data_IF_108807388553
#
_entry.id   IF_108807388553
#
_cell.length_a   1.000
_cell.length_b   1.000
_cell.length_c   1.000
_cell.angle_alpha   90.00
_cell.angle_beta   90.00
_cell.angle_gamma   90.00
#
_symmetry.space_group_name_H-M   'P 1'
#
loop_
_entity.id
_entity.type
_entity.pdbx_description
1 polymer ?
#
# COMPACT_ATOMS: atom_id res chain seq x y z
N UNK A 1 38.23 -33.59 -59.17
CA UNK A 1 37.02 -33.43 -59.43
C UNK A 1 36.40 -31.92 -59.47
N UNK A 2 36.77 -31.24 -60.42
CA UNK A 2 36.04 -29.90 -60.46
C UNK A 2 36.26 -28.62 -60.09
N UNK A 3 37.18 -27.74 -60.47
CA UNK A 3 36.84 -25.96 -60.37
C UNK A 3 35.46 -25.47 -61.27
N UNK A 4 35.14 -24.46 -61.60
CA UNK A 4 35.98 -23.02 -61.39
C UNK A 4 35.66 -21.90 -61.72
N UNK A 5 36.15 -20.77 -61.72
CA UNK A 5 35.94 -19.69 -62.34
C UNK A 5 35.21 -18.70 -61.87
N UNK A 6 35.05 -17.17 -62.22
CA UNK A 6 35.55 -16.04 -62.41
C UNK A 6 35.98 -14.69 -62.20
N UNK A 7 36.34 -13.83 -62.43
CA UNK A 7 36.86 -12.41 -62.16
C UNK A 7 35.91 -11.48 -62.86
N UNK A 8 36.06 -10.31 -62.90
CA UNK A 8 35.72 -9.61 -63.87
C UNK A 8 34.93 -7.69 -63.33
N UNK A 9 35.46 -6.73 -62.69
CA UNK A 9 34.98 -5.54 -62.91
C UNK A 9 34.76 -4.87 -64.88
N UNK A 10 34.27 -3.82 -65.16
CA UNK A 10 33.90 -2.59 -63.98
C UNK A 10 32.81 -1.86 -65.20
N UNK A 11 32.21 -0.97 -64.77
CA UNK A 11 31.16 -0.12 -65.69
C UNK A 11 30.32 1.07 -65.74
N UNK A 12 31.17 2.35 -65.07
CA UNK A 12 30.74 3.44 -65.56
C UNK A 12 30.20 4.37 -66.90
N UNK A 13 29.39 4.71 -66.86
CA UNK A 13 29.11 6.11 -67.83
C UNK A 13 27.35 6.41 -67.67
N UNK A 14 27.19 7.82 -67.67
CA UNK A 14 26.28 8.76 -67.89
C UNK A 14 26.10 8.66 -69.61
N UNK A 15 24.60 8.96 -69.70
CA UNK A 15 24.21 10.04 -70.38
C UNK A 15 22.61 10.24 -70.30
N UNK A 16 22.04 11.32 -69.68
CA UNK A 16 21.12 12.31 -70.26
C UNK A 16 19.67 12.68 -71.03
N UNK A 17 18.83 13.06 -70.53
CA UNK A 17 17.63 14.35 -70.87
C UNK A 17 16.65 13.48 -71.33
N UNK A 18 15.42 13.56 -71.53
CA UNK A 18 14.62 14.60 -72.03
C UNK A 18 13.42 14.85 -71.46
N UNK A 19 13.43 15.82 -72.00
CA UNK A 19 12.22 17.34 -71.46
C UNK A 19 10.56 16.55 -71.71
N UNK A 20 9.65 16.71 -70.21
CA UNK A 20 8.05 16.75 -70.72
C UNK A 20 7.69 16.77 -69.13
N UNK A 21 7.33 18.25 -69.27
CA UNK A 21 6.15 19.20 -68.46
C UNK A 21 4.83 18.11 -68.92
N UNK A 22 3.63 18.18 -67.99
CA UNK A 22 2.04 18.33 -67.67
C UNK A 22 1.57 16.42 -67.81
N UNK A 23 1.39 16.20 -66.47
CA UNK A 23 -0.07 15.96 -66.45
C UNK A 23 -0.56 15.81 -64.84
N UNK A 24 -0.84 17.13 -64.59
CA UNK A 24 -1.19 16.74 -63.09
C UNK A 24 -2.60 15.72 -63.09
N UNK A 25 -2.50 14.65 -61.80
CA UNK A 25 -3.53 14.33 -61.60
C UNK A 25 -3.16 13.70 -60.24
N UNK A 26 -4.58 14.32 -59.38
CA UNK A 26 -4.87 13.41 -58.43
C UNK A 26 -4.49 13.49 -57.12
N UNK A 27 -4.00 14.51 -56.45
CA UNK A 27 -4.38 14.87 -54.79
C UNK A 27 -4.96 15.73 -54.47
N UNK A 28 -6.30 14.81 -54.67
CA UNK A 28 -7.24 15.22 -53.64
C UNK A 28 -8.06 14.13 -53.07
N UNK A 29 -8.62 13.86 -51.52
CA UNK A 29 -9.18 12.54 -51.27
C UNK A 29 -8.34 12.71 -49.78
N UNK A 30 -9.45 12.73 -48.76
CA UNK A 30 -9.33 13.18 -47.31
C UNK A 30 -8.47 14.12 -46.41
N UNK A 31 -8.52 15.17 -46.71
CA UNK A 31 -8.72 16.10 -45.21
C UNK A 31 -9.95 15.54 -44.36
N UNK A 32 -9.67 14.97 -43.21
CA UNK A 32 -10.31 14.66 -41.82
C UNK A 32 -9.52 15.25 -40.67
N UNK A 33 -10.41 16.26 -40.59
CA UNK A 33 -10.17 17.07 -39.42
C UNK A 33 -9.51 17.11 -38.18
N UNK A 34 -8.23 17.32 -38.11
CA UNK A 34 -7.42 17.92 -36.56
C UNK A 34 -9.03 18.37 -35.83
N UNK A 35 -9.32 17.66 -34.80
CA UNK A 35 -10.42 18.03 -33.82
C UNK A 35 -9.38 18.61 -32.45
N UNK A 36 -9.25 20.23 -32.99
CA UNK A 36 -8.96 20.91 -31.73
C UNK A 36 -9.68 20.60 -30.47
N UNK A 37 -8.60 20.11 -29.57
CA UNK A 37 -9.45 20.40 -28.18
C UNK A 37 -9.98 21.55 -27.33
N UNK A 38 -11.39 21.69 -27.70
CA UNK A 38 -11.68 23.30 -27.13
C UNK A 38 -11.29 23.49 -25.95
N UNK A 39 -10.85 24.43 -25.90
CA UNK A 39 -10.62 24.88 -24.41
C UNK A 39 -11.80 25.53 -23.72
N UNK A 40 -13.21 25.40 -24.29
CA UNK A 40 -14.29 25.98 -24.26
C UNK A 40 -15.26 25.43 -22.95
N UNK A 41 -14.61 24.09 -22.86
CA UNK A 41 -15.21 23.33 -21.68
C UNK A 41 -15.07 23.21 -20.49
N UNK A 42 -14.02 24.19 -20.00
CA UNK A 42 -13.68 24.39 -18.46
C UNK A 42 -14.74 25.16 -18.39
N UNK A 43 -15.30 25.08 -17.14
CA UNK A 43 -16.32 25.61 -15.69
C UNK A 43 -15.85 27.05 -15.62
N UNK A 44 -16.25 27.59 -16.20
CA UNK A 44 -15.63 29.20 -15.66
C UNK A 44 -15.83 29.18 -14.17
N UNK A 45 -14.40 29.71 -13.60
CA UNK A 45 -14.68 30.11 -12.01
C UNK A 45 -15.67 30.72 -11.75
N UNK A 46 -17.01 30.68 -10.90
CA UNK A 46 -18.00 31.12 -10.04
C UNK A 46 -19.03 30.53 -11.23
N UNK A 47 -19.04 29.73 -11.88
CA UNK A 47 -20.56 29.16 -12.58
C UNK A 47 -21.13 28.30 -11.57
N UNK A 48 -22.11 27.92 -11.77
CA UNK A 48 -23.38 26.83 -11.00
C UNK A 48 -22.92 25.21 -11.19
N UNK A 49 -22.44 25.30 -12.26
CA UNK A 49 -21.52 23.99 -12.44
C UNK A 49 -20.25 23.63 -12.20
N UNK A 50 -19.46 25.03 -12.03
CA UNK A 50 -18.54 24.87 -10.98
C UNK A 50 -18.31 24.76 -9.57
N UNK A 51 -19.50 25.28 -8.99
CA UNK A 51 -20.31 25.08 -7.47
C UNK A 51 -20.66 23.92 -7.80
N UNK A 52 -21.37 23.34 -8.18
CA UNK A 52 -21.82 21.80 -7.83
C UNK A 52 -21.33 20.67 -8.14
N UNK A 53 -19.57 21.02 -9.37
CA UNK A 53 -18.47 19.95 -9.17
C UNK A 53 -17.71 20.23 -8.03
N UNK A 54 -17.53 21.71 -7.34
CA UNK A 54 -16.60 21.61 -6.02
C UNK A 54 -17.35 21.24 -4.89
N UNK A 55 -18.52 21.56 -4.90
CA UNK A 55 -19.82 20.69 -3.98
C UNK A 55 -19.96 19.28 -3.88
N UNK A 56 -19.93 18.23 -5.02
CA UNK A 56 -19.65 17.07 -5.61
C UNK A 56 -18.24 16.48 -5.02
N UNK A 57 -17.41 17.14 -5.19
CA UNK A 57 -16.23 16.96 -4.84
C UNK A 57 -15.53 17.02 -3.50
N UNK A 58 -16.47 18.20 -2.66
CA UNK A 58 -16.20 18.52 -1.37
C UNK A 58 -17.21 17.39 -0.86
N UNK A 59 -18.30 16.86 -1.14
CA UNK A 59 -19.32 15.71 -0.85
C UNK A 59 -18.71 14.24 -1.06
N UNK A 60 -17.79 14.51 -2.00
CA UNK A 60 -16.76 13.21 -2.35
C UNK A 60 -15.53 13.16 -0.88
N UNK A 61 -14.98 14.34 -0.96
CA UNK A 61 -14.26 14.78 -0.10
C UNK A 61 -14.65 14.44 1.99
N UNK A 62 -15.99 14.76 1.77
CA UNK A 62 -17.11 14.52 3.39
C UNK A 62 -17.49 13.29 3.32
N UNK A 63 -17.09 12.17 1.81
CA UNK A 63 -17.29 10.85 2.29
C UNK A 63 -15.66 10.34 2.56
N UNK A 64 -15.37 9.85 3.89
CA UNK A 64 -14.27 8.97 4.82
C UNK A 64 -13.55 8.07 3.46
N UNK A 65 -12.37 8.48 3.11
CA UNK A 65 -11.47 7.94 2.10
C UNK A 65 -11.59 6.27 2.62
N UNK A 66 -12.15 5.59 1.60
CA UNK A 66 -12.30 4.61 1.57
C UNK A 66 -11.18 3.71 1.83
N UNK A 67 -10.38 4.15 1.52
CA UNK A 67 -9.29 2.79 0.90
C UNK A 67 -8.39 4.43 0.80
N UNK A 68 -7.60 4.57 1.88
CA UNK A 68 -6.68 5.84 1.83
C UNK A 68 -5.23 5.30 1.13
N UNK A 69 -4.92 4.56 1.57
CA UNK A 69 -3.66 4.13 1.05
C UNK A 69 -3.55 3.33 -0.45
N UNK A 70 -4.62 3.38 -1.12
CA UNK A 70 -4.70 3.16 -2.59
C UNK A 70 -3.67 3.43 -3.48
N UNK A 71 -2.89 2.97 -4.28
CA UNK A 71 -1.39 2.60 -5.32
C UNK A 71 -0.09 3.85 -4.63
N UNK A 72 0.30 2.85 -3.39
CA UNK A 72 1.08 2.74 -2.99
C UNK A 72 1.77 0.71 -2.49
N UNK A 73 2.66 0.66 -3.10
CA UNK A 73 3.42 -0.99 -2.93
C UNK A 73 3.34 -1.36 -1.01
N UNK A 74 3.01 -0.18 -0.75
CA UNK A 74 3.56 -0.73 1.11
C UNK A 74 2.13 -0.58 1.31
N UNK A 75 1.13 -0.34 0.57
CA UNK A 75 -0.37 -0.04 1.19
C UNK A 75 -0.69 -1.43 2.24
N UNK A 76 -0.96 -2.26 1.89
CA UNK A 76 -0.92 -3.50 2.96
C UNK A 76 -0.63 -3.84 4.22
N UNK A 77 0.86 -2.82 4.35
CA UNK A 77 1.88 -2.78 5.49
C UNK A 77 1.34 -1.98 6.28
N UNK A 78 1.08 -0.63 5.61
CA UNK A 78 0.37 0.37 6.21
C UNK A 78 -0.88 0.30 6.63
N UNK A 79 -1.61 -0.20 6.41
CA UNK A 79 -2.56 -0.85 6.66
C UNK A 79 -2.64 -1.95 8.08
N UNK A 80 -1.82 -2.90 7.83
CA UNK A 80 -1.13 -3.35 8.67
C UNK A 80 -1.07 -2.99 10.54
N UNK A 81 0.10 -2.12 10.19
CA UNK A 81 0.32 -1.53 11.06
C UNK A 81 -0.33 -0.20 11.40
N UNK A 82 -1.00 0.37 10.76
CA UNK A 82 -2.13 1.04 11.68
C UNK A 82 -3.32 0.23 12.83
N UNK A 83 -3.78 -0.66 11.91
CA UNK A 83 -4.76 -1.09 12.18
C UNK A 83 -4.48 -2.36 13.57
N UNK A 84 -3.15 -3.14 13.73
CA UNK A 84 -3.01 -3.65 14.76
C UNK A 84 -1.63 -4.68 15.04
N UNK A 85 -0.86 -4.31 14.11
CA UNK A 85 0.63 -4.12 14.34
C UNK A 85 0.80 -3.34 15.89
N UNK A 86 1.83 -3.78 16.71
CA UNK A 86 1.74 -2.76 17.58
C UNK A 86 3.19 -2.18 17.56
N UNK A 87 4.24 -2.79 16.92
CA UNK A 87 5.57 -2.29 17.56
C UNK A 87 6.62 -2.84 15.83
N UNK A 88 6.51 -1.79 15.32
CA UNK A 88 7.61 -1.89 13.63
C UNK A 88 8.40 -0.83 13.49
N UNK A 89 9.01 -0.39 12.84
CA UNK A 89 9.76 0.62 12.16
C UNK A 89 10.13 0.36 10.69
N UNK A 90 10.20 1.11 9.69
CA UNK A 90 10.60 1.01 8.76
C UNK A 90 11.12 2.62 7.98
N UNK A 91 12.55 2.82 7.68
CA UNK A 91 12.80 3.69 6.96
C UNK A 91 12.00 3.98 5.23
N UNK A 92 11.83 5.21 5.76
CA UNK A 92 10.77 5.80 4.75
C UNK A 92 11.59 6.28 2.77
N UNK A 93 11.12 5.73 2.11
CA UNK A 93 11.68 6.36 0.69
C UNK A 93 10.68 7.84 0.27
N UNK A 94 10.97 8.67 0.52
CA UNK A 94 10.37 9.68 -0.03
C UNK A 94 10.09 9.93 -1.70
N UNK A 95 9.31 10.23 -2.09
CA UNK A 95 9.12 10.75 -3.72
C UNK A 95 10.04 11.30 -4.14
N UNK A 96 10.68 11.28 -5.35
CA UNK A 96 11.47 11.72 -6.11
C UNK A 96 11.14 13.27 -6.40
N UNK A 97 10.13 13.76 -6.13
CA UNK A 97 9.90 15.38 -6.44
C UNK A 97 9.59 15.88 -5.27
N UNK A 98 10.18 15.02 -3.76
CA UNK A 98 9.55 15.51 -2.60
C UNK A 98 10.85 16.45 -2.24
N UNK A 99 11.12 17.42 -1.64
CA UNK A 99 12.56 17.88 -0.85
C UNK A 99 12.68 17.70 0.07
N UNK A 100 12.92 16.24 0.74
CA UNK A 100 13.43 15.63 1.34
C UNK A 100 15.02 16.45 2.05
N UNK A 101 14.80 16.87 3.75
CA UNK A 101 15.85 17.16 3.96
C UNK A 101 16.90 16.26 5.36
N UNK A 102 15.59 15.62 5.30
CA UNK A 102 16.17 14.36 6.63
C UNK A 102 15.80 13.28 6.49
N UNK A 103 16.28 12.00 7.12
CA UNK A 103 15.67 10.43 6.88
C UNK A 103 14.50 10.82 7.83
N UNK A 104 13.38 10.08 6.95
CA UNK A 104 11.95 10.07 7.90
C UNK A 104 11.89 8.68 8.33
N UNK A 105 11.26 7.70 9.52
CA UNK A 105 11.33 6.37 9.90
C UNK A 105 10.02 6.51 10.20
N UNK A 106 9.04 5.70 9.81
CA UNK A 106 7.95 5.48 9.96
C UNK A 106 7.92 4.67 11.21
N UNK A 107 6.63 4.77 12.25
CA UNK A 107 6.98 3.85 12.87
C UNK A 107 5.41 3.35 13.71
N UNK A 108 5.18 2.33 14.14
CA UNK A 108 3.65 1.81 14.34
C UNK A 108 3.34 2.90 15.11
N UNK A 109 3.80 3.31 16.45
CA UNK A 109 2.72 4.35 17.25
C UNK A 109 4.32 4.84 17.94
N UNK A 110 4.50 6.25 18.09
CA UNK A 110 5.19 7.03 19.05
C UNK A 110 5.02 7.29 20.50
N UNK A 111 5.88 7.23 21.21
CA UNK A 111 5.58 7.99 23.08
C UNK A 111 4.34 8.58 22.60
N UNK A 112 3.24 8.81 23.53
CA UNK A 112 2.15 9.39 23.52
C UNK A 112 0.86 9.44 22.32
N UNK A 113 1.83 8.54 21.67
CA UNK A 113 0.49 8.43 20.73
C UNK A 113 0.66 9.63 19.26
N UNK A 114 1.53 10.59 19.30
CA UNK A 114 1.56 11.89 18.52
C UNK A 114 2.21 11.31 17.42
N UNK A 115 1.69 12.09 16.73
CA UNK A 115 1.65 11.84 14.87
C UNK A 115 2.84 11.99 14.40
N UNK A 116 4.02 12.86 14.93
CA UNK A 116 5.13 12.99 14.18
C UNK A 116 6.08 13.55 15.62
N UNK A 117 7.65 13.35 15.30
CA UNK A 117 8.47 13.92 16.04
C UNK A 117 10.07 14.07 15.42
N UNK A 118 10.70 15.00 15.78
CA UNK A 118 11.88 14.95 15.46
C UNK A 118 12.80 14.69 16.48
N UNK A 119 13.45 13.64 16.31
CA UNK A 119 14.71 12.80 17.46
C UNK A 119 16.31 14.08 17.51
N UNK A 120 16.14 15.13 18.37
CA UNK A 120 17.54 15.67 18.38
C UNK A 120 18.59 14.83 18.48
N UNK A 121 19.76 14.29 17.86
CA UNK A 121 21.14 13.81 17.18
C UNK A 121 21.96 14.83 16.35
N UNK A 122 23.24 14.52 16.08
CA UNK A 122 24.41 14.97 15.39
C UNK A 122 23.61 15.12 13.81
N UNK A 123 22.94 13.82 13.67
CA UNK A 123 22.18 13.61 11.97
C UNK A 123 20.53 13.84 12.76
N UNK A 124 19.78 14.87 12.79
CA UNK A 124 18.32 14.48 12.99
C UNK A 124 17.49 13.99 12.44
N UNK A 125 16.67 13.33 12.98
CA UNK A 125 15.55 12.17 12.14
C UNK A 125 14.00 12.25 12.23
N UNK A 126 13.63 12.48 11.76
CA UNK A 126 11.79 12.39 11.40
C UNK A 126 11.20 11.35 11.95
N UNK A 127 10.42 11.44 12.93
CA UNK A 127 9.86 9.89 12.70
C UNK A 127 7.78 10.91 13.36
N UNK A 128 7.35 9.76 12.16
CA UNK A 128 6.20 9.30 11.49
C UNK A 128 5.51 8.51 12.62
N UNK A 129 4.28 8.44 12.95
CA UNK A 129 3.35 7.52 13.42
C UNK A 129 2.07 6.88 12.66
N UNK A 130 1.86 5.61 12.40
CA UNK A 130 0.84 4.66 11.74
C UNK A 130 -0.44 4.76 12.31
N UNK A 131 -0.01 4.45 14.23
CA UNK A 131 -1.47 4.77 15.19
C UNK A 131 -0.94 6.04 16.10
N UNK A 132 -2.26 7.09 15.88
CA UNK A 132 -2.13 8.31 17.02
C UNK A 132 -3.29 8.21 17.66
N UNK A 133 -3.27 9.26 18.58
CA UNK A 133 -4.72 9.51 19.46
C UNK A 133 -5.25 10.48 18.80
N UNK A 134 -4.73 11.44 17.73
CA UNK A 134 -6.04 12.56 17.08
C UNK A 134 -5.78 12.23 15.67
N UNK A 135 -6.87 11.53 14.88
CA UNK A 135 -6.76 11.40 13.12
C UNK A 135 -7.96 11.92 13.03
N UNK A 136 -7.56 12.48 11.30
CA UNK A 136 -8.46 12.76 10.56
C UNK A 136 -8.85 11.11 10.04
N UNK A 137 -10.56 11.93 9.12
CA UNK A 137 -11.13 11.00 8.05
C UNK A 137 -10.14 10.03 7.04
N UNK A 138 -9.11 10.76 6.66
CA UNK A 138 -7.95 10.27 6.04
C UNK A 138 -6.85 10.39 6.46
N UNK A 139 -6.40 9.04 6.86
CA UNK A 139 -5.00 8.94 7.30
C UNK A 139 -3.53 8.89 6.21
N UNK A 140 -4.07 8.71 4.97
CA UNK A 140 -2.91 8.56 4.12
C UNK A 140 -2.55 10.17 3.99
N UNK A 141 -3.58 11.49 4.14
CA UNK A 141 -3.41 13.05 3.93
C UNK A 141 -2.38 13.08 6.00
N UNK A 142 -2.94 13.04 6.43
CA UNK A 142 -2.30 12.97 7.54
C UNK A 142 -0.86 12.44 7.73
N UNK A 143 -0.70 10.94 7.57
CA UNK A 143 0.62 10.60 7.31
C UNK A 143 1.45 11.38 6.30
N UNK A 144 0.64 11.99 5.00
CA UNK A 144 1.70 12.75 4.36
C UNK A 144 2.06 14.10 5.01
N UNK A 145 1.41 14.45 5.66
CA UNK A 145 1.15 16.01 6.26
C UNK A 145 1.94 16.07 7.54
N UNK A 146 2.37 14.81 8.51
CA UNK A 146 2.80 14.34 9.22
C UNK A 146 4.46 14.22 8.79
N UNK A 147 4.99 13.44 7.42
CA UNK A 147 6.26 13.58 7.06
C UNK A 147 6.65 14.88 6.67
N UNK A 148 5.86 15.55 5.66
CA UNK A 148 5.99 17.54 5.57
C UNK A 148 6.62 18.05 6.85
N UNK A 149 5.79 17.78 7.99
CA UNK A 149 5.84 18.59 8.95
C UNK A 149 7.74 17.92 9.94
N UNK A 150 7.82 16.63 9.82
CA UNK A 150 9.19 16.37 10.12
C UNK A 150 10.16 16.85 8.99
N UNK A 151 9.94 17.69 7.98
CA UNK A 151 11.35 18.24 7.43
C UNK A 151 11.69 19.55 7.12
N UNK A 152 10.33 20.63 8.13
CA UNK A 152 10.01 21.92 8.47
C UNK A 152 10.64 22.23 10.32
N UNK A 153 10.40 21.29 10.86
CA UNK A 153 10.20 21.09 12.23
C UNK A 153 12.31 20.85 13.02
N UNK A 154 12.25 21.87 14.07
CA UNK A 154 13.55 21.69 14.66
C UNK A 154 13.61 20.41 15.29
N UNK A 155 14.78 19.74 15.37
CA UNK A 155 14.84 18.98 16.45
C UNK A 155 14.79 19.32 17.89
N UNK A 156 14.08 18.02 18.43
CA UNK A 156 13.12 17.94 19.99
C UNK A 156 12.06 18.31 19.80
N UNK A 157 11.18 18.99 18.57
CA UNK A 157 9.94 18.84 18.63
C UNK A 157 9.00 17.95 18.60
N UNK A 158 7.89 17.93 18.98
CA UNK A 158 6.71 16.72 18.38
C UNK A 158 5.30 17.56 17.47
N UNK A 159 4.41 16.44 16.67
CA UNK A 159 3.64 16.81 16.47
C UNK A 159 2.45 16.37 17.06
N UNK A 160 1.41 16.73 18.26
CA UNK A 160 0.17 15.98 18.39
C UNK A 160 -0.44 15.70 17.36
N UNK A 161 -1.13 16.26 16.32
CA UNK A 161 -2.07 15.63 15.29
C UNK A 161 -1.92 16.14 14.14
N UNK A 162 -1.82 15.33 13.14
CA UNK A 162 -1.40 16.09 11.45
C UNK A 162 -2.07 17.61 11.37
N UNK A 163 -3.47 17.47 11.86
CA UNK A 163 -4.50 18.72 12.27
C UNK A 163 -3.63 19.83 12.65
N UNK A 164 -3.07 19.80 13.46
CA UNK A 164 -1.92 21.17 13.91
C UNK A 164 -0.59 21.39 13.57
N UNK A 165 -0.56 21.16 12.21
CA UNK A 165 0.76 21.33 11.34
C UNK A 165 0.67 22.15 10.62
N UNK A 166 -0.65 23.22 10.72
CA UNK A 166 -0.70 24.68 10.10
C UNK A 166 -0.08 24.45 8.20
N UNK A 167 -0.05 23.18 7.83
CA UNK A 167 0.52 22.82 6.67
C UNK A 167 -0.83 22.23 5.52
N UNK A 168 -0.78 22.46 4.26
CA UNK A 168 -1.63 22.22 3.22
C UNK A 168 -1.31 20.38 2.92
N UNK A 169 -2.41 19.98 3.02
CA UNK A 169 -2.23 18.06 2.49
C UNK A 169 -1.88 18.22 1.71
N UNK A 170 -0.62 17.24 1.19
CA UNK A 170 -0.56 16.51 0.14
C UNK A 170 -0.76 15.31 -0.07
N UNK A 171 -1.19 14.60 -1.14
CA UNK A 171 -1.34 13.19 -1.62
C UNK A 171 0.00 12.27 -0.77
N UNK A 172 -0.06 11.50 -0.52
CA UNK A 172 0.51 10.70 0.23
C UNK A 172 2.06 10.24 -1.33
N UNK A 173 1.57 9.86 -2.25
CA UNK A 173 2.05 9.66 -3.36
C UNK A 173 3.30 10.85 -3.71
N UNK A 174 3.29 12.06 -3.32
CA UNK A 174 3.83 13.26 -3.46
C UNK A 174 5.21 13.42 -2.99
N UNK A 175 4.91 12.76 -1.38
CA UNK A 175 5.33 12.58 -0.44
C UNK A 175 5.84 11.33 -0.18
N UNK A 176 5.68 10.36 -0.18
CA UNK A 176 6.20 8.95 0.13
C UNK A 176 6.52 8.02 -1.81
N UNK A 177 7.43 7.73 -1.94
CA UNK A 177 7.58 6.34 -3.62
C UNK A 177 6.94 5.92 -3.17
N UNK A 178 5.85 6.01 -4.11
CA UNK A 178 4.48 4.86 -4.72
C UNK A 178 4.52 3.76 -4.95
N UNK A 179 6.35 3.02 -5.37
CA UNK A 179 6.44 1.63 -6.12
C UNK A 179 7.37 1.09 -4.55
N UNK A 180 7.68 2.11 -3.83
CA UNK A 180 8.62 1.74 -2.32
C UNK A 180 7.97 0.63 -1.83
N UNK A 181 8.46 -0.23 -1.27
CA UNK A 181 7.85 -1.33 -0.61
C UNK A 181 8.71 -1.03 0.66
N UNK A 182 8.11 -1.02 2.14
CA UNK A 182 8.40 -0.52 3.46
C UNK A 182 9.58 -2.11 3.70
N UNK A 183 10.59 -1.42 4.46
CA UNK A 183 11.74 -3.38 4.92
C UNK A 183 11.55 -2.49 5.96
N UNK A 184 11.09 -3.37 6.99
CA UNK A 184 10.01 -3.43 8.19
C UNK A 184 11.06 -3.77 9.19
N UNK A 185 11.08 -3.41 10.04
CA UNK A 185 12.12 -3.33 11.66
C UNK A 185 10.75 -4.07 12.83
N UNK A 186 10.76 -5.34 13.10
CA UNK A 186 9.90 -5.62 14.13
C UNK A 186 10.10 -5.77 14.96
N UNK A 187 9.67 -4.65 16.22
CA UNK A 187 10.23 -4.57 18.07
C UNK A 187 9.21 -5.62 18.48
N UNK A 188 9.76 -6.39 19.94
CA UNK A 188 9.44 -6.92 20.85
C UNK A 188 8.58 -6.34 22.14
N UNK A 189 9.23 -5.20 22.02
CA UNK A 189 9.04 -4.01 22.66
C UNK A 189 9.14 -2.83 21.83
N UNK A 190 8.59 -1.62 22.90
CA UNK A 190 9.41 -0.19 22.71
C UNK A 190 10.12 0.43 23.52
N UNK A 191 11.29 -0.03 23.89
CA UNK A 191 12.64 0.22 24.03
C UNK A 191 13.48 1.02 23.19
N UNK A 192 13.01 1.13 22.08
CA UNK A 192 13.58 1.44 20.46
C UNK A 192 12.79 2.99 20.80
N UNK A 193 12.00 3.48 21.37
CA UNK A 193 11.73 4.74 22.02
C UNK A 193 12.70 5.61 22.13
N UNK A 194 13.71 4.81 23.32
CA UNK A 194 15.12 5.35 23.21
C UNK A 194 16.23 5.42 22.81
N UNK A 195 16.72 6.34 22.53
CA UNK A 195 18.47 6.34 21.20
C UNK A 195 19.58 5.57 22.31
N UNK A 196 20.05 4.72 21.23
CA UNK A 196 20.84 4.02 22.21
C UNK A 196 21.88 4.71 22.37
N UNK A 197 22.29 3.86 23.84
CA UNK A 197 23.47 4.89 24.79
C UNK A 197 22.50 5.85 25.31
N UNK A 198 21.27 6.37 25.65
CA UNK A 198 20.56 7.30 26.37
C UNK A 198 20.03 6.41 27.29
N UNK A 199 20.08 6.80 28.60
CA UNK A 199 19.64 6.19 29.25
C UNK A 199 17.72 7.48 29.54
N UNK A 200 16.80 6.72 29.44
CA UNK A 200 15.77 7.66 29.78
C UNK A 200 15.31 7.72 31.26
N UNK A 201 14.48 9.10 31.30
CA UNK A 201 14.09 9.20 32.64
C UNK A 201 13.13 8.36 33.40
N UNK A 202 13.12 8.80 34.59
CA UNK A 202 12.24 7.46 35.18
C UNK A 202 10.81 7.53 34.86
N UNK A 203 10.41 8.90 34.20
CA UNK A 203 9.26 8.31 33.77
C UNK A 203 9.12 7.81 32.46
N UNK A 204 9.43 8.17 31.71
CA UNK A 204 9.79 7.76 30.08
C UNK A 204 9.92 6.48 30.39
N UNK A 205 10.67 6.12 31.24
CA UNK A 205 11.36 4.67 31.67
C UNK A 205 9.75 3.83 31.81
N UNK A 206 9.36 4.38 33.17
CA UNK A 206 7.45 3.75 33.67
C UNK A 206 6.72 3.83 32.42
N UNK A 207 6.33 4.46 31.35
CA UNK A 207 5.52 4.79 30.13
C UNK A 207 5.85 3.52 29.54
N UNK A 208 7.53 3.11 29.02
CA UNK A 208 7.37 1.51 27.85
C UNK A 208 7.33 0.90 28.86
N UNK A 209 7.71 0.57 30.03
CA UNK A 209 7.42 -0.53 31.08
C UNK A 209 5.67 -0.38 30.73
N UNK A 210 5.22 0.00 31.09
CA UNK A 210 3.20 0.45 31.06
C UNK A 210 2.86 -0.22 29.53
N UNK A 211 3.82 0.14 28.34
CA UNK A 211 3.45 0.14 26.65
C UNK A 211 3.63 -1.26 27.01
N UNK A 212 5.24 -1.89 27.08
CA UNK A 212 5.27 -3.29 27.14
C UNK A 212 4.60 -4.08 27.55
N UNK A 213 3.79 -4.22 29.08
CA UNK A 213 2.84 -4.90 29.27
C UNK A 213 1.97 -4.83 28.65
N UNK A 214 1.59 -4.60 27.70
CA UNK A 214 0.34 -4.58 26.53
C UNK A 214 0.64 -4.86 25.21
N UNK A 215 1.75 -4.93 24.78
CA UNK A 215 2.53 -5.52 23.51
C UNK A 215 2.02 -7.17 23.67
N UNK A 216 1.53 -7.17 22.26
CA UNK A 216 1.37 -8.82 21.73
C UNK A 216 2.32 -8.79 20.64
N UNK A 217 3.29 -9.88 21.09
CA UNK A 217 4.35 -10.47 20.21
C UNK A 217 3.49 -11.06 19.23
N UNK A 218 5.01 -10.02 17.87
CA UNK A 218 3.83 -10.06 16.63
C UNK A 218 5.00 -10.29 15.65
N UNK A 219 5.17 -11.03 14.73
CA UNK A 219 6.25 -10.49 13.62
C UNK A 219 5.43 -10.87 11.94
N UNK A 220 5.91 -10.29 11.12
CA UNK A 220 5.88 -10.43 9.35
C UNK A 220 6.11 -11.52 8.87
N UNK A 221 5.43 -12.68 7.94
CA UNK A 221 5.36 -13.59 7.54
C UNK A 221 6.57 -13.18 6.15
N UNK A 222 7.78 -13.82 6.54
CA UNK A 222 8.89 -13.90 5.41
C UNK A 222 8.27 -14.63 4.22
N UNK A 223 6.63 -13.95 3.79
CA UNK A 223 6.66 -14.69 2.20
C UNK A 223 7.32 -14.23 0.75
N UNK A 224 7.72 -15.14 0.03
CA UNK A 224 8.04 -14.89 -1.74
C UNK A 224 8.17 -13.53 -2.50
N UNK A 225 8.68 -13.26 -2.97
CA UNK A 225 8.62 -11.72 -3.40
C UNK A 225 7.22 -11.45 -4.21
N UNK A 226 6.34 -12.60 -4.64
CA UNK A 226 4.91 -12.87 -5.60
C UNK A 226 4.38 -12.90 -4.97
N UNK A 227 4.28 -13.08 -3.15
CA UNK A 227 3.08 -13.47 -2.70
C UNK A 227 2.32 -12.10 -2.18
N UNK A 228 1.10 -12.07 -2.48
CA UNK A 228 0.07 -10.77 -2.46
C UNK A 228 -0.05 -10.58 -0.97
N UNK A 229 -0.08 -9.05 -0.59
CA UNK A 229 -0.63 -8.81 0.43
C UNK A 229 0.55 -8.87 1.91
N UNK A 230 -0.11 -8.62 3.43
CA UNK A 230 0.87 -8.74 3.88
C UNK A 230 0.25 -9.80 5.14
N UNK A 231 0.87 -10.76 5.36
CA UNK A 231 0.88 -11.77 6.37
C UNK A 231 1.37 -11.37 7.77
N UNK A 232 0.66 -11.24 8.62
CA UNK A 232 1.22 -11.30 10.23
C UNK A 232 0.52 -12.02 10.95
N UNK A 233 1.57 -12.22 11.87
CA UNK A 233 1.63 -13.93 13.17
C UNK A 233 1.24 -12.95 14.01
N UNK A 234 0.56 -13.03 15.21
CA UNK A 234 0.33 -12.48 16.49
C UNK A 234 0.44 -13.24 17.83
N UNK A 235 1.29 -13.35 18.75
CA UNK A 235 0.44 -14.21 19.23
C UNK A 235 -0.73 -13.31 20.61
N UNK A 236 -1.78 -13.88 21.07
CA UNK A 236 -3.13 -13.39 21.23
C UNK A 236 -3.18 -13.77 22.87
N UNK A 237 -2.14 -14.77 23.41
CA UNK A 237 -1.82 -15.40 24.63
C UNK A 237 -2.86 -16.59 24.82
N UNK A 238 -3.97 -16.49 24.21
CA UNK A 238 -5.13 -17.75 23.91
C UNK A 238 -4.66 -18.97 22.58
N UNK A 239 -4.36 -18.16 21.75
CA UNK A 239 -4.30 -18.76 20.69
C UNK A 239 -3.17 -17.44 19.68
N UNK A 240 -2.29 -17.98 18.67
CA UNK A 240 -1.40 -17.07 17.68
C UNK A 240 -2.81 -16.56 16.50
N UNK A 241 -2.72 -15.91 16.06
CA UNK A 241 -3.49 -15.46 14.72
C UNK A 241 -2.46 -15.18 13.48
N UNK A 242 -3.10 -15.70 12.39
CA UNK A 242 -2.52 -15.10 11.18
C UNK A 242 -3.55 -13.94 10.83
N UNK A 243 -3.58 -12.68 10.70
CA UNK A 243 -4.25 -11.76 10.06
C UNK A 243 -3.69 -11.37 8.56
N UNK A 244 -4.06 -11.75 7.83
CA UNK A 244 -3.68 -11.12 6.13
C UNK A 244 -4.47 -10.39 6.22
N UNK A 245 -3.91 -9.13 5.26
CA UNK A 245 -3.83 -8.32 4.56
C UNK A 245 -3.86 -8.37 3.29
N UNK A 246 -5.44 -8.46 2.55
CA UNK A 246 -5.07 -8.67 1.05
C UNK A 246 -5.69 -7.04 0.25
N UNK A 247 -5.23 -7.47 -0.67
CA UNK A 247 -5.02 -5.75 -1.65
C UNK A 247 -6.57 -5.96 -2.84
N UNK A 248 -6.35 -7.39 -2.78
CA UNK A 248 -7.37 -7.29 -3.88
C UNK A 248 -9.15 -6.95 -3.68
N UNK A 249 -10.08 -7.14 -4.80
CA UNK A 249 -11.59 -6.19 -4.46
C UNK A 249 -11.94 -7.27 -3.67
N UNK A 250 -12.65 -6.71 -2.52
CA UNK A 250 -13.25 -7.41 -1.32
C UNK A 250 -14.17 -8.16 -1.64
N UNK A 251 -15.37 -8.05 -2.67
CA UNK A 251 -15.74 -9.08 -3.05
C UNK A 251 -15.58 -10.37 -3.76
N UNK A 252 -14.26 -9.87 -4.35
CA UNK A 252 -13.69 -11.07 -5.40
C UNK A 252 -12.93 -12.15 -4.20
N UNK A 253 -12.49 -11.30 -3.32
CA UNK A 253 -11.80 -11.76 -2.49
C UNK A 253 -12.42 -12.78 -1.65
N UNK A 254 -13.72 -12.36 -1.44
CA UNK A 254 -15.41 -13.10 -0.24
C UNK A 254 -15.21 -14.22 -1.52
N UNK A 255 -15.48 -14.12 -2.88
CA UNK A 255 -15.71 -15.15 -3.65
C UNK A 255 -14.94 -16.34 -3.33
N UNK A 256 -13.53 -15.63 -3.17
CA UNK A 256 -12.38 -16.76 -3.88
C UNK A 256 -12.28 -17.72 -1.90
N UNK A 257 -12.47 -16.66 -1.21
CA UNK A 257 -12.24 -17.43 0.04
C UNK A 257 -13.92 -18.42 0.41
N UNK A 258 -15.01 -18.17 -0.06
CA UNK A 258 -15.65 -19.26 -0.14
C UNK A 258 -16.05 -20.59 -1.13
N UNK A 259 -15.28 -20.44 -2.33
CA UNK A 259 -14.32 -21.39 -3.03
C UNK A 259 -13.59 -22.38 -2.29
N UNK A 260 -12.79 -21.99 -1.69
CA UNK A 260 -12.19 -22.71 -0.78
C UNK A 260 -12.72 -23.47 0.30
N UNK A 261 -13.15 -22.70 1.42
CA UNK A 261 -14.76 -23.24 1.89
C UNK A 261 -15.20 -24.16 1.94
N UNK A 262 -15.67 -23.90 0.92
CA UNK A 262 -16.84 -25.22 0.06
C UNK A 262 -15.87 -26.41 -0.36
N UNK A 263 -14.59 -26.11 -1.05
CA UNK A 263 -13.47 -27.35 -0.99
C UNK A 263 -12.84 -27.99 -0.09
N UNK A 264 -13.28 -27.54 1.32
CA UNK A 264 -12.35 -27.87 2.60
C UNK A 264 -10.96 -27.31 2.33
N UNK A 265 -10.38 -26.65 2.00
CA UNK A 265 -9.41 -25.84 1.73
C UNK A 265 -9.14 -24.31 2.67
N UNK A 266 -10.29 -23.67 3.38
CA UNK A 266 -10.10 -22.99 3.74
C UNK A 266 -9.06 -22.60 4.83
N UNK A 267 -8.35 -23.28 5.18
CA UNK A 267 -7.01 -23.42 6.10
C UNK A 267 -5.27 -23.38 5.75
N UNK A 268 -4.37 -23.54 6.78
CA UNK A 268 -3.06 -23.09 6.88
C UNK A 268 -2.48 -24.63 7.05
N UNK A 269 -3.32 -25.42 6.43
CA UNK A 269 -2.62 -26.47 7.15
C UNK A 269 -3.11 -27.56 8.63
N UNK A 270 -2.72 -28.28 9.07
CA UNK A 270 -2.92 -28.85 10.25
C UNK A 270 -2.76 -28.27 11.54
N UNK A 271 -3.86 -28.20 12.41
CA UNK A 271 -3.52 -27.16 13.90
C UNK A 271 -4.00 -25.70 13.63
N UNK A 272 -4.50 -25.24 12.23
CA UNK A 272 -4.82 -24.16 12.03
C UNK A 272 -6.41 -24.07 11.65
N UNK A 273 -7.10 -23.05 11.91
CA UNK A 273 -8.47 -22.93 11.69
C UNK A 273 -8.89 -21.68 10.89
N UNK A 274 -9.62 -21.42 9.63
CA UNK A 274 -10.01 -19.69 9.75
C UNK A 274 -11.08 -19.64 10.81
N UNK A 275 -10.84 -18.50 11.26
CA UNK A 275 -11.29 -17.38 12.40
C UNK A 275 -12.21 -16.66 12.14
N UNK A 276 -12.14 -16.04 10.83
CA UNK A 276 -13.19 -14.89 10.62
C UNK A 276 -12.86 -14.18 9.58
N UNK A 277 -12.93 -12.88 8.97
CA UNK A 277 -12.05 -11.70 8.25
C UNK A 277 -13.10 -10.81 8.68
N UNK A 278 -12.36 -9.30 8.32
CA UNK A 278 -12.66 -8.20 9.04
C UNK A 278 -12.26 -7.24 7.92
N UNK A 279 -13.13 -6.02 7.77
CA UNK A 279 -12.97 -5.45 6.31
C UNK A 279 -12.29 -4.05 7.13
N UNK A 280 -11.40 -3.09 6.64
CA UNK A 280 -10.92 -1.79 7.27
C UNK A 280 -10.38 -1.11 5.97
N UNK A 281 -9.69 0.09 5.88
CA UNK A 281 -9.27 1.15 4.88
C UNK A 281 -9.71 0.56 3.13
N UNK A 282 -10.93 -0.35 3.16
CA UNK A 282 -11.10 -0.56 1.83
C UNK A 282 -10.26 -2.35 1.15
N UNK A 283 -9.42 -2.53 2.30
CA UNK A 283 -9.22 -3.74 1.92
C UNK A 283 -10.00 -5.22 3.30
N UNK A 284 -10.03 -6.00 2.44
CA UNK A 284 -10.27 -7.78 3.31
C UNK A 284 -9.25 -8.41 4.31
N UNK A 285 -9.30 -8.71 5.54
CA UNK A 285 -8.15 -9.35 6.26
C UNK A 285 -8.84 -10.82 6.36
N UNK A 286 -8.23 -11.82 5.78
CA UNK A 286 -8.81 -13.07 6.35
C UNK A 286 -7.81 -13.21 7.87
N UNK A 287 -8.95 -14.09 8.28
CA UNK A 287 -7.82 -14.53 10.23
C UNK A 287 -8.18 -16.04 10.27
N UNK A 288 -6.79 -16.57 10.93
CA UNK A 288 -6.97 -18.10 10.73
C UNK A 288 -6.22 -18.04 12.32
N UNK A 289 -6.94 -18.81 13.42
CA UNK A 289 -6.32 -19.55 14.59
C UNK A 289 -5.14 -20.15 14.01
N UNK A 290 -4.04 -20.70 14.65
CA UNK A 290 -3.06 -20.80 14.81
C UNK A 290 -3.20 -21.22 16.47
N UNK A 291 -1.90 -22.35 16.17
CA UNK A 291 -0.74 -23.06 17.05
C UNK A 291 -0.20 -22.01 17.50
N UNK A 292 -0.33 -21.63 19.28
CA UNK A 292 0.55 -20.86 19.63
C UNK A 292 2.20 -21.12 19.79
N UNK A 293 2.15 -22.41 20.19
CA UNK A 293 3.26 -22.86 20.76
C UNK A 293 4.45 -22.94 19.52
N UNK A 294 3.87 -22.79 18.23
CA UNK A 294 4.42 -22.94 16.55
C UNK A 294 5.11 -21.33 16.63
N UNK A 295 6.18 -21.26 16.24
CA UNK A 295 7.05 -20.24 16.01
C UNK A 295 6.06 -19.65 14.93
N UNK A 296 6.41 -17.74 14.23
CA UNK A 296 5.90 -17.54 13.51
C UNK A 296 6.85 -17.97 11.81
N UNK A 297 7.76 -18.40 11.57
CA UNK A 297 8.37 -18.86 10.54
C UNK A 297 8.01 -20.52 10.28
N UNK A 298 7.66 -21.09 11.20
CA UNK A 298 6.76 -22.52 11.07
C UNK A 298 5.36 -22.01 10.19
N UNK A 299 4.70 -20.87 9.68
CA UNK A 299 3.63 -20.61 9.14
C UNK A 299 3.97 -20.44 7.98
N UNK A 300 5.18 -20.06 7.56
CA UNK A 300 6.03 -19.51 5.99
C UNK A 300 5.09 -20.35 4.99
N UNK A 301 5.76 -21.85 5.17
CA UNK A 301 4.75 -22.72 4.49
C UNK A 301 4.08 -22.64 3.77
N UNK A 302 3.32 -23.13 5.39
CA UNK A 302 1.43 -23.08 5.02
C UNK A 302 0.71 -21.74 4.38
N UNK A 303 1.16 -20.64 4.50
CA UNK A 303 1.13 -19.13 4.39
C UNK A 303 1.21 -19.47 2.86
N UNK A 304 2.46 -19.57 2.26
CA UNK A 304 2.18 -19.87 0.57
C UNK A 304 2.04 -20.67 0.03
N UNK A 305 1.90 -21.91 0.47
CA UNK A 305 0.86 -23.07 0.00
C UNK A 305 -0.91 -22.15 -0.22
N UNK A 306 -1.34 -22.13 1.24
CA UNK A 306 -2.32 -21.23 0.79
C UNK A 306 -2.78 -20.41 0.02
N UNK A 307 -1.69 -19.47 0.03
CA UNK A 307 -1.67 -18.16 -1.08
C UNK A 307 -1.73 -18.58 -2.35
N UNK A 308 -1.21 -19.73 -3.15
CA UNK A 308 -1.16 -20.24 -4.14
C UNK A 308 -2.47 -20.79 -4.18
N UNK A 309 -3.09 -21.38 -3.43
CA UNK A 309 -4.83 -22.09 -3.95
C UNK A 309 -5.36 -20.93 -3.61
N UNK A 310 -4.94 -19.51 -2.86
CA UNK A 310 -6.36 -18.50 -3.13
C UNK A 310 -5.68 -17.75 -4.37
N UNK A 311 -5.09 -17.68 -5.15
CA UNK A 311 -4.50 -17.15 -6.01
C UNK A 311 -5.48 -18.06 -7.12
N UNK A 312 -5.31 -19.35 -7.26
CA UNK A 312 -6.33 -20.36 -7.95
C UNK A 312 -7.73 -19.43 -8.27
N UNK A 313 -8.49 -19.91 -6.78
CA UNK A 313 -9.59 -19.39 -6.59
C UNK A 313 -10.05 -18.22 -6.88
N UNK A 314 -8.97 -17.22 -6.87
CA UNK A 314 -9.07 -15.62 -7.26
C UNK A 314 -9.50 -15.70 -8.87
N UNK A 315 -8.70 -16.54 -9.60
CA UNK A 315 -8.33 -16.45 -11.36
C UNK A 315 -9.83 -17.36 -11.85
N UNK A 316 -10.27 -18.25 -10.45
CA UNK A 316 -11.64 -18.73 -11.19
C UNK A 316 -12.95 -17.92 -11.84
N UNK A 317 -13.18 -17.67 -12.95
CA UNK A 317 -14.27 -16.92 -13.66
C UNK A 317 -15.32 -18.01 -13.54
N UNK A 318 -15.69 -19.03 -12.89
CA UNK A 318 -16.49 -20.35 -13.14
C UNK A 318 -18.19 -19.64 -12.53
N UNK A 319 -19.42 -19.73 -13.11
CA UNK A 319 -19.78 -19.58 -11.67
C UNK A 319 -20.22 -20.41 -10.45
N UNK A 320 -20.56 -19.36 -9.07
CA UNK A 320 -20.64 -20.23 -8.13
C UNK A 320 -21.55 -21.35 -7.85
N UNK A 321 -21.36 -22.11 -7.46
CA UNK A 321 -21.89 -23.48 -7.32
C UNK A 321 -22.90 -23.34 -5.79
N UNK A 322 -23.88 -23.93 -5.87
CA UNK A 322 -24.99 -23.80 -4.67
C UNK A 322 -24.18 -23.89 -3.25
N UNK A 323 -23.32 -24.76 -3.57
CA UNK A 323 -22.35 -25.09 -2.05
C UNK A 323 -21.20 -23.78 -1.65
N UNK A 324 -20.68 -23.26 -3.25
CA UNK A 324 -19.97 -22.06 -2.81
C UNK A 324 -20.44 -20.59 -2.05
N UNK A 325 -21.64 -20.37 -3.01
CA UNK A 325 -23.23 -19.54 -2.69
C UNK A 325 -23.29 -19.80 -1.09
N UNK A 326 -23.10 -20.82 -0.12
CA UNK A 326 -23.98 -21.32 0.98
C UNK A 326 -22.57 -20.71 1.89
N UNK A 327 -21.31 -21.15 1.56
CA UNK A 327 -20.35 -20.80 2.24
C UNK A 327 -19.69 -19.34 2.14
N UNK A 328 -20.15 -18.67 1.16
CA UNK A 328 -20.16 -16.93 1.11
C UNK A 328 -21.14 -16.92 1.88
N UNK A 329 -22.40 -16.96 2.11
CA UNK A 329 -23.24 -16.00 3.22
C UNK A 329 -23.21 -16.81 4.33
N UNK A 330 -22.47 -17.82 4.76
CA UNK A 330 -21.71 -18.38 5.73
C UNK A 330 -20.70 -17.92 6.70
N UNK A 331 -19.83 -17.20 5.72
CA UNK A 331 -18.50 -16.87 6.17
C UNK A 331 -18.53 -15.25 6.35
N UNK A 332 -20.01 -14.82 5.41
CA UNK A 332 -20.19 -12.92 5.63
C UNK A 332 -20.41 -12.64 7.09
N UNK A 333 -21.61 -13.71 7.58
CA UNK A 333 -22.24 -13.41 8.72
C UNK A 333 -21.02 -13.57 10.00
N UNK A 334 -19.79 -14.39 9.65
CA UNK A 334 -18.89 -13.97 10.86
C UNK A 334 -17.72 -12.69 9.89
N UNK A 335 -18.09 -12.23 9.16
CA UNK A 335 -17.48 -10.91 8.84
C UNK A 335 -17.81 -9.45 10.04
N UNK A 336 -16.39 -9.06 10.57
CA UNK A 336 -16.70 -7.78 10.31
C UNK A 336 -16.31 -6.46 10.34
N UNK A 337 -16.84 -5.36 10.38
CA UNK A 337 -16.07 -4.31 9.87
C UNK A 337 -15.21 -3.17 10.69
N UNK A 338 -13.92 -2.81 10.36
CA UNK A 338 -13.59 -1.75 11.55
C UNK A 338 -13.80 -0.44 11.11
N UNK A 339 -14.21 0.40 12.03
CA UNK A 339 -14.19 1.96 11.03
C UNK A 339 -13.37 2.48 12.17
#
# INVERSE_FOLDING_TARGET
MRQPDSAVLPGMTRKTKFAGQSRESGADLLRSRVVGKSKRNSPKPDSNRAQRLAERRAEQASRGVTRPFEGVAAECDLVALREFVPSATATLRTAPGFAAKRPVTLATVLPGAVAALVRAAAEPVGFVAAQVQFQSENPAADLATAIAWTQLSEPGESLNSAADAELAAEPLTEVLDPAAPLDLTVHQDFNWWVPEGVQPDPQVAATIEQANQAIMPSDRLALDADAIGAAWWVDAGEKAHLRWVRPEDEDALMLALARLHAAGGLHLGEGSRFAGSFRTHGLLVPVFDLDREQHATEWVKPATEFGARLNEALASDAPMTPEERRSRDGLRSRQVTLR
#
